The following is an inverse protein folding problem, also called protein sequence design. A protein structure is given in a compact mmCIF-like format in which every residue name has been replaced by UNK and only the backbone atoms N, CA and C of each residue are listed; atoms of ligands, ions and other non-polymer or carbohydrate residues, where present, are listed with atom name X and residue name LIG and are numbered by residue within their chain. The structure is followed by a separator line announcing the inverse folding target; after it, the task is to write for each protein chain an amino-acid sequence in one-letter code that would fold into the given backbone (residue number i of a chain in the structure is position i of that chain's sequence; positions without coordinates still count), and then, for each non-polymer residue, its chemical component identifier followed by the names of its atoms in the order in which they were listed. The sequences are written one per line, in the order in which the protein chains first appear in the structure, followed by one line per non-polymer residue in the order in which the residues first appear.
data_IF_877901273318
#
_entry.id   IF_877901273318
#
_cell.length_a   1.000
_cell.length_b   1.000
_cell.length_c   1.000
_cell.angle_alpha   90.00
_cell.angle_beta   90.00
_cell.angle_gamma   90.00
#
_symmetry.space_group_name_H-M   'P 1'
#
loop_
_entity.id
_entity.type
_entity.pdbx_description
1 polymer ?
#
# COMPACT_ATOMS: atom_id res chain seq x y z
N UNK A 1 -6.47 -19.00 -18.38
CA UNK A 1 -5.12 -17.75 -19.06
C UNK A 1 -5.22 -16.69 -17.60
N UNK A 2 -4.22 -16.05 -16.95
CA UNK A 2 -4.18 -15.88 -16.26
C UNK A 2 -4.47 -14.27 -16.80
N UNK A 3 -5.38 -13.59 -16.22
CA UNK A 3 -5.45 -12.43 -16.54
C UNK A 3 -4.58 -11.54 -15.96
N UNK A 4 -3.94 -10.69 -16.90
CA UNK A 4 -2.83 -9.72 -16.23
C UNK A 4 -1.78 -10.14 -15.28
N UNK A 5 -0.44 -9.45 -15.76
CA UNK A 5 0.32 -9.91 -14.19
C UNK A 5 -0.47 -8.74 -13.16
N UNK A 6 -0.96 -7.94 -13.01
CA UNK A 6 -1.49 -7.10 -12.12
C UNK A 6 -2.44 -8.64 -11.15
N UNK A 7 -3.37 -9.18 -11.66
CA UNK A 7 -4.27 -9.98 -11.42
C UNK A 7 -3.37 -11.24 -10.53
N UNK A 8 -2.44 -11.39 -10.83
CA UNK A 8 -1.60 -12.12 -10.42
C UNK A 8 -0.89 -11.86 -8.98
N UNK A 9 -0.52 -10.14 -8.55
CA UNK A 9 0.07 -9.77 -7.34
C UNK A 9 -1.14 -9.98 -6.64
N UNK A 10 -2.29 -9.21 -7.22
CA UNK A 10 -3.22 -9.20 -5.86
C UNK A 10 -3.51 -10.59 -6.10
N UNK A 11 -3.66 -11.68 -6.52
CA UNK A 11 -4.11 -12.49 -5.61
C UNK A 11 -2.85 -13.42 -4.81
N UNK A 12 -1.44 -13.11 -5.32
CA UNK A 12 -0.39 -13.61 -4.45
C UNK A 12 -0.66 -12.75 -3.09
N UNK A 13 -0.60 -11.70 -3.03
CA UNK A 13 -0.82 -10.72 -1.82
C UNK A 13 -1.81 -11.41 -0.83
N UNK A 14 -2.87 -11.46 -1.57
CA UNK A 14 -4.39 -12.66 -0.83
C UNK A 14 -4.45 -13.76 -0.50
N UNK A 15 -3.30 -14.41 -1.24
CA UNK A 15 -3.27 -16.06 -0.85
C UNK A 15 -2.03 -16.33 -0.22
N UNK A 16 -1.16 -15.38 -0.52
CA UNK A 16 0.46 -15.21 0.60
C UNK A 16 0.48 -14.44 1.50
N UNK A 17 -0.01 -13.21 2.09
CA UNK A 17 0.49 -11.94 2.57
C UNK A 17 -0.74 -11.40 3.66
N UNK A 18 -1.89 -12.34 3.81
CA UNK A 18 -3.17 -11.96 4.27
C UNK A 18 -3.51 -13.08 5.43
N UNK A 19 -3.13 -13.86 6.53
CA UNK A 19 -4.30 -13.74 7.68
C UNK A 19 -4.58 -12.33 7.80
N UNK A 20 -5.36 -11.73 7.25
CA UNK A 20 -5.75 -10.72 7.65
C UNK A 20 -6.95 -11.48 8.93
N UNK A 21 -6.53 -11.11 9.74
CA UNK A 21 -7.59 -11.53 11.40
C UNK A 21 -9.17 -10.78 10.65
N UNK A 22 -9.73 -11.58 9.94
CA UNK A 22 -11.30 -11.49 10.11
C UNK A 22 -11.49 -10.94 11.48
N UNK A 23 -11.07 -10.67 11.51
CA UNK A 23 -11.65 -10.20 13.17
C UNK A 23 -12.81 -8.98 12.71
N UNK A 24 -14.59 -9.71 12.82
CA UNK A 24 -15.29 -8.71 12.34
C UNK A 24 -15.45 -8.16 10.98
N UNK A 25 -15.79 -8.54 9.90
CA UNK A 25 -16.84 -7.79 8.61
C UNK A 25 -16.44 -6.55 8.40
N UNK A 26 -15.15 -6.00 7.92
CA UNK A 26 -14.80 -4.98 7.51
C UNK A 26 -14.65 -5.09 6.09
N UNK A 27 -15.26 -4.64 5.14
CA UNK A 27 -15.48 -4.94 4.06
C UNK A 27 -13.99 -3.91 3.56
N UNK A 28 -13.39 -4.76 3.23
CA UNK A 28 -12.26 -4.53 2.59
C UNK A 28 -12.03 -4.52 1.35
N UNK A 29 -12.36 -2.99 0.74
CA UNK A 29 -12.03 -2.63 -0.78
C UNK A 29 -10.92 -2.77 -1.66
N UNK A 30 -10.51 -3.59 -2.22
CA UNK A 30 -9.39 -3.50 -3.13
C UNK A 30 -9.79 -2.53 -4.55
N UNK A 31 -8.99 -1.83 -4.45
CA UNK A 31 -9.06 -0.69 -5.50
C UNK A 31 -8.03 -0.56 -6.57
N UNK A 32 -7.83 -0.59 -7.73
CA UNK A 32 -7.07 -0.44 -8.59
C UNK A 32 -6.50 0.91 -8.99
N UNK A 33 -7.67 1.43 -9.22
CA UNK A 33 -7.15 3.09 -8.99
C UNK A 33 -7.07 3.78 -8.02
N UNK A 34 -5.71 4.45 -7.75
CA UNK A 34 -5.26 5.08 -6.60
C UNK A 34 -5.65 6.10 -6.53
N UNK A 35 -6.76 7.08 -6.03
CA UNK A 35 -7.43 8.33 -6.10
C UNK A 35 -6.44 9.64 -5.70
N UNK A 36 -6.19 10.99 -5.90
CA UNK A 36 -5.78 11.77 -5.84
C UNK A 36 -5.66 11.71 -4.09
N UNK A 37 -7.51 11.79 -3.56
CA UNK A 37 -7.08 11.63 -1.87
C UNK A 37 -6.13 10.39 -1.78
N UNK A 38 -5.97 9.28 -2.04
CA UNK A 38 -5.55 8.10 -1.38
C UNK A 38 -3.30 8.48 -1.70
N UNK A 39 -3.57 9.03 -3.02
CA UNK A 39 -2.07 9.52 -2.79
C UNK A 39 -1.50 10.82 -1.72
N UNK A 40 -2.58 11.53 -1.21
CA UNK A 40 -2.19 12.41 -0.25
C UNK A 40 -2.24 12.00 1.10
N UNK A 41 -2.77 11.21 1.44
CA UNK A 41 -3.05 10.53 2.76
C UNK A 41 -1.31 9.62 2.59
N UNK A 42 -0.96 8.78 1.45
CA UNK A 42 0.50 8.16 1.22
C UNK A 42 1.43 9.45 1.54
N UNK A 43 1.25 10.57 0.80
CA UNK A 43 2.20 11.05 1.00
C UNK A 43 2.73 11.85 2.59
N UNK A 44 1.47 11.77 3.24
CA UNK A 44 1.40 12.74 4.43
C UNK A 44 1.93 11.27 5.40
N UNK A 45 1.48 10.13 5.35
CA UNK A 45 2.05 9.38 6.27
C UNK A 45 3.66 9.07 6.13
N UNK A 46 4.22 9.30 5.04
CA UNK A 46 5.57 8.97 4.57
C UNK A 46 6.27 10.38 4.63
N UNK A 47 5.94 11.50 5.13
CA UNK A 47 6.71 12.62 5.63
C UNK A 47 7.82 11.97 6.35
N UNK A 48 8.74 12.72 5.84
CA UNK A 48 9.99 13.25 6.65
C UNK A 48 10.85 11.42 6.80
N UNK A 49 10.56 10.59 5.72
CA UNK A 49 11.26 9.41 4.87
C UNK A 49 11.60 9.94 3.69
N UNK A 50 12.94 10.19 3.91
CA UNK A 50 13.96 10.59 2.72
C UNK A 50 14.86 9.57 1.78
N UNK A 51 15.25 9.75 0.14
CA UNK A 51 16.17 9.02 0.17
C UNK A 51 14.96 8.22 -0.84
N UNK A 52 13.61 7.86 -0.80
CA UNK A 52 12.69 6.86 -1.21
C UNK A 52 11.82 7.58 -2.34
N UNK A 53 11.51 6.89 -3.06
CA UNK A 53 10.08 7.86 -3.75
C UNK A 53 9.54 6.49 -3.93
N UNK A 54 8.31 6.10 -3.41
CA UNK A 54 6.85 5.61 -3.10
C UNK A 54 5.77 6.18 -4.68
N UNK A 55 6.02 5.07 -5.64
CA UNK A 55 4.76 5.16 -6.45
C UNK A 55 3.59 4.34 -6.26
N UNK A 56 2.34 4.78 -5.71
CA UNK A 56 1.39 3.56 -5.89
C UNK A 56 0.65 3.26 -6.36
N UNK A 57 0.24 1.97 -7.02
CA UNK A 57 0.18 1.38 -8.23
C UNK A 57 -1.31 0.54 -7.69
N UNK A 58 -2.03 0.16 -6.64
CA UNK A 58 -3.30 -0.07 -5.83
C UNK A 58 -3.18 -0.23 -4.39
N UNK A 59 -4.07 0.12 -3.83
CA UNK A 59 -4.85 0.32 -2.61
C UNK A 59 -6.01 -0.73 -2.00
N UNK A 60 -5.96 -0.96 -0.89
CA UNK A 60 -6.73 -1.95 -0.08
C UNK A 60 -7.21 -1.19 1.06
N UNK A 61 -8.11 -1.07 1.07
CA UNK A 61 -8.87 -0.16 2.20
C UNK A 61 -10.33 0.07 2.70
N UNK A 62 -10.77 -0.09 3.83
CA UNK A 62 -11.93 -0.58 4.53
C UNK A 62 -12.75 0.96 4.25
N UNK A 63 -11.96 2.27 3.73
CA UNK A 63 -12.47 3.39 3.39
C UNK A 63 -12.55 4.35 4.50
N UNK A 64 -12.29 4.02 5.43
CA UNK A 64 -11.95 4.33 7.07
C UNK A 64 -10.97 4.86 7.56
N UNK A 65 -10.49 3.44 7.72
CA UNK A 65 -9.28 4.00 9.03
C UNK A 65 -7.80 3.45 8.52
N UNK A 66 -7.82 2.03 7.44
CA UNK A 66 -6.63 1.01 7.23
C UNK A 66 -6.93 0.99 6.12
N UNK A 67 -5.49 1.82 5.66
CA UNK A 67 -5.17 1.71 3.74
C UNK A 67 -3.86 0.33 3.85
N UNK A 68 -3.75 -0.16 2.84
CA UNK A 68 -2.80 -1.04 2.67
C UNK A 68 -2.38 -0.78 0.74
N UNK A 69 -1.15 0.18 0.82
CA UNK A 69 -0.77 0.64 -0.69
C UNK A 69 0.53 -0.56 -0.76
N UNK A 70 0.27 -1.08 -2.06
CA UNK A 70 1.22 -1.50 -3.20
C UNK A 70 2.09 -0.07 -3.83
N UNK A 71 3.34 -0.27 -3.51
CA UNK A 71 4.35 0.64 -4.00
C UNK A 71 5.81 0.14 -4.85
N UNK A 72 5.38 0.96 -5.80
CA UNK A 72 6.94 0.79 -6.56
C UNK A 72 7.68 1.58 -6.43
N UNK A 73 8.96 1.32 -5.69
CA UNK A 73 9.60 1.76 -4.73
C UNK A 73 11.02 2.45 -5.98
N UNK A 74 11.33 3.60 -5.64
CA UNK A 74 12.83 4.14 -6.48
C UNK A 74 13.87 4.91 -5.08
N UNK A 75 15.06 4.24 -5.19
CA UNK A 75 15.67 5.07 -4.17
C UNK A 75 16.69 6.36 -5.08
N UNK A 76 16.63 6.92 -4.69
CA UNK A 76 16.99 8.39 -4.88
C UNK A 76 18.70 8.34 -5.14
N UNK A 77 19.17 7.61 -4.32
CA UNK A 77 20.85 7.11 -4.39
C UNK A 77 20.83 6.17 -5.78
N UNK A 78 22.02 6.66 -6.82
CA UNK A 78 21.99 6.09 -8.24
C UNK A 78 22.59 5.04 -7.67
N UNK A 79 21.57 3.83 -7.13
CA UNK A 79 21.82 2.44 -7.89
C UNK A 79 20.23 1.65 -8.13
N UNK A 80 19.92 1.15 -9.50
CA UNK A 80 18.82 1.05 -9.38
C UNK A 80 18.03 -0.34 -8.78
N UNK A 81 17.69 -0.13 -8.38
CA UNK A 81 16.55 -1.97 -7.91
C UNK A 81 15.56 -1.03 -8.06
N UNK A 82 14.59 -1.78 -8.40
CA UNK A 82 13.02 -1.35 -8.61
C UNK A 82 12.57 -2.58 -7.69
N UNK A 83 11.82 -2.17 -6.32
CA UNK A 83 11.98 -3.40 -5.65
C UNK A 83 9.85 -2.68 -5.40
N UNK A 84 9.43 -3.46 -5.45
CA UNK A 84 8.18 -3.84 -4.40
C UNK A 84 7.53 -3.44 -3.17
N UNK A 85 6.86 -2.73 -2.17
CA UNK A 85 6.73 -2.87 -0.99
C UNK A 85 5.26 -2.36 -0.82
N UNK A 86 4.73 -3.10 0.17
CA UNK A 86 3.48 -3.37 1.39
C UNK A 86 4.28 -1.73 1.95
N UNK A 87 2.44 -0.82 1.80
CA UNK A 87 3.31 0.08 3.21
C UNK A 87 1.79 -0.08 3.67
N UNK A 88 1.84 -0.22 5.02
CA UNK A 88 0.27 -0.04 6.06
C UNK A 88 0.46 1.00 6.80
N UNK A 89 -0.74 1.56 6.40
CA UNK A 89 -1.30 3.50 7.21
C UNK A 89 -2.46 3.41 7.69
N UNK A 90 -2.92 3.47 8.73
CA UNK A 90 -3.76 3.84 9.68
C UNK A 90 -4.20 5.23 10.06
N UNK A 91 -5.53 5.79 9.63
CA UNK A 91 -6.00 7.23 10.13
C UNK A 91 -6.13 7.08 11.52
N UNK A 92 -5.94 8.38 12.10
CA UNK A 92 -5.90 8.11 13.97
C UNK A 92 -7.19 9.39 13.72
N UNK A 93 -7.84 9.60 15.14
CA UNK A 93 -9.46 10.06 15.80
C UNK A 93 -9.11 11.34 15.01
N UNK A 94 -7.82 12.02 14.46
CA UNK A 94 -7.74 13.54 13.96
C UNK A 94 -7.33 13.48 12.35
N UNK A 95 -7.81 12.10 12.18
CA UNK A 95 -7.65 12.48 10.36
C UNK A 95 -6.48 12.47 10.18
N UNK A 96 -4.95 12.19 11.15
CA UNK A 96 -4.06 11.94 10.69
C UNK A 96 -3.61 10.42 10.63
N UNK A 97 -2.90 10.69 8.80
CA UNK A 97 -2.53 9.00 8.82
C UNK A 97 -1.16 8.80 9.33
N UNK A 98 -1.07 7.65 9.68
CA UNK A 98 0.46 7.44 10.62
C UNK A 98 0.64 6.19 9.70
N UNK A 99 1.86 5.98 9.16
CA UNK A 99 2.52 4.83 8.97
C UNK A 99 2.51 3.94 9.83
N UNK A 100 2.46 2.39 9.82
CA UNK A 100 2.97 1.47 10.35
C UNK A 100 3.68 0.57 10.28
N UNK A 101 4.15 0.52 9.11
CA UNK A 101 4.90 -0.45 8.64
C UNK A 101 5.29 -0.48 6.92
N UNK A 102 6.56 -0.40 6.92
CA UNK A 102 6.66 -0.73 5.31
C UNK A 102 7.48 -2.06 5.29
N UNK A 103 6.68 -3.15 4.08
CA UNK A 103 7.27 -4.39 3.88
C UNK A 103 7.76 -4.83 2.63
N UNK A 104 8.85 -5.06 1.66
CA UNK A 104 9.60 -5.40 0.96
C UNK A 104 8.91 -6.86 0.22
N UNK A 105 7.84 -6.67 -1.24
CA UNK A 105 7.47 -7.75 -1.66
C UNK A 105 8.88 -8.32 -2.55
N UNK A 106 9.56 -9.10 -2.16
CA UNK A 106 10.74 -9.34 -3.26
C UNK A 106 10.63 -10.36 -4.02
#
# INVERSE_FOLDING_TARGET
MPKSCQELIVRYLLERGTKIMAKESYDLKIRESVTSEDKQILKRALDGINGWNFNPIAVVTNGEEDYYFICKVKSVIKNLQMKMAKVYIKIQKDNEPRLLSIEEIS
#
